data_IF_621777958770
#
_entry.id   IF_621777958770
#
_cell.length_a   1.000
_cell.length_b   1.000
_cell.length_c   1.000
_cell.angle_alpha   90.00
_cell.angle_beta   90.00
_cell.angle_gamma   90.00
#
_symmetry.space_group_name_H-M   'P 1'
#
loop_
_entity.id
_entity.type
_entity.pdbx_description
1 polymer ?
#
# COMPACT_ATOMS: atom_id res chain seq x y z
N UNK A 1 -6.56 9.25 -10.20
CA UNK A 1 -6.09 8.86 -8.90
C UNK A 1 -6.91 9.37 -8.00
N UNK A 2 -7.48 8.62 -6.90
CA UNK A 2 -7.83 9.36 -5.42
C UNK A 2 -6.48 10.09 -4.65
N UNK A 3 -6.79 10.88 -4.02
CA UNK A 3 -6.04 11.62 -3.24
C UNK A 3 -5.61 10.77 -2.29
N UNK A 4 -6.39 10.39 -1.70
CA UNK A 4 -6.53 9.52 -0.49
C UNK A 4 -5.47 7.88 -0.89
N UNK A 5 -5.61 7.46 -1.90
CA UNK A 5 -4.96 6.62 -2.43
C UNK A 5 -3.40 6.91 -2.61
N UNK A 6 -3.52 7.63 -3.36
CA UNK A 6 -2.09 9.04 -3.36
C UNK A 6 -0.95 8.95 -1.95
N UNK A 7 -1.58 9.31 -1.16
CA UNK A 7 -0.99 9.60 0.09
C UNK A 7 -0.93 8.29 1.11
N UNK A 8 -1.80 7.09 0.73
CA UNK A 8 -0.76 5.65 1.61
C UNK A 8 0.48 5.35 0.37
N UNK A 9 0.58 5.48 -0.64
CA UNK A 9 1.36 5.27 -1.42
C UNK A 9 2.79 5.59 -0.89
N UNK A 10 2.54 7.29 -0.67
CA UNK A 10 3.61 7.92 -0.85
C UNK A 10 4.61 7.72 1.16
N UNK A 11 3.46 6.74 2.22
CA UNK A 11 3.77 6.34 2.84
C UNK A 11 4.53 5.35 3.01
N UNK A 12 4.18 4.21 2.16
CA UNK A 12 4.68 2.67 2.13
C UNK A 12 6.33 3.01 2.53
N UNK A 13 7.13 3.33 1.42
CA UNK A 13 8.39 3.20 1.70
C UNK A 13 8.97 3.66 3.28
N UNK A 14 8.15 4.66 3.67
CA UNK A 14 8.81 5.10 5.85
C UNK A 14 8.27 4.19 6.46
N UNK A 15 6.90 3.53 6.13
CA UNK A 15 6.64 2.46 6.79
C UNK A 15 7.54 1.21 6.72
N UNK A 16 8.08 0.71 5.59
CA UNK A 16 9.17 -0.60 5.40
C UNK A 16 10.57 0.46 5.82
N UNK A 17 10.94 1.43 6.01
CA UNK A 17 11.96 1.40 6.08
C UNK A 17 12.21 1.82 7.83
N UNK A 18 11.10 2.10 9.00
CA UNK A 18 10.55 1.89 9.80
C UNK A 18 10.46 0.09 10.41
N UNK A 19 10.25 -0.92 9.34
CA UNK A 19 9.93 -1.81 10.16
C UNK A 19 11.24 -2.26 9.92
N UNK A 20 12.51 -2.07 9.08
CA UNK A 20 13.86 -2.55 8.99
C UNK A 20 14.43 -1.48 10.31
N UNK A 21 14.64 -0.58 10.36
CA UNK A 21 14.80 0.19 12.00
C UNK A 21 14.50 -0.58 12.88
N UNK A 22 13.12 -1.41 12.97
CA UNK A 22 12.97 -2.15 14.30
C UNK A 22 13.34 -3.93 14.29
N UNK A 23 13.90 -4.29 12.94
CA UNK A 23 13.99 -5.40 12.56
C UNK A 23 13.13 -6.27 12.70
N UNK A 24 11.88 -6.20 12.36
CA UNK A 24 10.47 -6.77 12.19
C UNK A 24 10.41 -7.21 11.15
N UNK A 25 10.45 -8.05 10.61
CA UNK A 25 9.83 -8.90 9.30
C UNK A 25 8.04 -9.06 9.36
N UNK A 26 7.45 -8.93 10.46
CA UNK A 26 6.48 -9.40 10.65
C UNK A 26 5.77 -7.85 9.73
N UNK A 27 6.26 -6.92 10.57
CA UNK A 27 6.05 -5.19 10.33
C UNK A 27 6.46 -5.26 8.44
N UNK A 28 7.52 -6.06 7.73
CA UNK A 28 7.07 -5.75 6.62
C UNK A 28 5.81 -5.91 5.39
N UNK A 29 4.98 -7.06 5.82
CA UNK A 29 3.38 -6.96 5.51
C UNK A 29 2.59 -6.19 5.51
N UNK A 30 2.78 -5.45 7.13
CA UNK A 30 1.37 -4.89 7.10
C UNK A 30 1.30 -3.40 6.79
N UNK A 31 2.36 -2.88 5.77
CA UNK A 31 1.71 -1.64 5.22
C UNK A 31 1.07 -1.91 3.85
N UNK A 32 1.37 -2.94 3.15
CA UNK A 32 0.67 -3.89 1.61
C UNK A 32 -0.76 -4.47 2.51
N UNK A 33 -0.90 -4.86 3.30
CA UNK A 33 -2.02 -5.77 3.92
C UNK A 33 -3.09 -4.38 4.27
N UNK A 34 -2.42 -3.47 4.96
CA UNK A 34 -3.27 -2.65 5.78
C UNK A 34 -4.24 -1.86 4.02
N UNK A 35 -3.00 -1.52 3.10
CA UNK A 35 -3.67 -0.91 1.86
C UNK A 35 -4.40 -1.48 1.26
N UNK A 36 -3.86 -2.98 1.19
CA UNK A 36 -4.89 -4.38 -0.02
C UNK A 36 -6.71 -3.62 1.34
N UNK A 37 -6.41 -4.05 2.13
CA UNK A 37 -7.77 -4.21 3.07
C UNK A 37 -8.25 -2.74 2.76
N UNK A 38 -8.02 -1.63 2.63
CA UNK A 38 -8.67 -0.18 2.38
C UNK A 38 -8.83 -0.14 0.54
N UNK A 39 -8.35 -0.31 -0.12
CA UNK A 39 -8.66 -0.96 -1.90
C UNK A 39 -10.19 -1.68 -1.89
N UNK A 40 -9.67 -3.03 -1.00
CA UNK A 40 -11.02 -4.21 -0.95
C UNK A 40 -12.29 -3.29 -0.77
N UNK A 41 -12.36 -2.69 0.81
CA UNK A 41 -13.52 -2.07 1.16
C UNK A 41 -13.55 -0.78 0.45
N UNK A 42 -12.73 0.02 -0.44
CA UNK A 42 -13.26 1.13 -1.39
C UNK A 42 -13.93 0.45 -2.38
N UNK A 43 -13.24 -0.55 -2.73
CA UNK A 43 -14.21 -1.05 -4.25
C UNK A 43 -15.51 -1.17 -3.98
N UNK A 44 -15.89 -2.60 -2.86
CA UNK A 44 -16.85 -2.50 -2.52
C UNK A 44 -18.06 -1.32 -2.42
N UNK A 45 -17.49 -0.30 -1.81
CA UNK A 45 -18.39 0.72 -1.55
C UNK A 45 -18.77 1.26 -2.97
N UNK A 46 -18.06 1.51 -3.93
CA UNK A 46 -17.91 2.10 -5.46
C UNK A 46 -19.13 1.12 -6.40
N UNK A 47 -18.90 -0.05 -6.34
CA UNK A 47 -19.64 -1.31 -6.74
C UNK A 47 -21.10 -1.07 -5.58
N UNK A 48 -21.26 -0.78 -4.69
CA UNK A 48 -22.67 -0.70 -4.37
C UNK A 48 -22.97 1.19 -4.48
N UNK A 49 -22.28 1.41 -5.53
CA UNK A 49 -23.33 2.92 -5.93
C UNK A 49 -23.33 2.39 -7.18
N UNK A 50 -23.33 1.45 -8.02
CA UNK A 50 -23.52 1.27 -9.66
C UNK A 50 -25.26 1.31 -9.37
N UNK A 51 -25.74 1.73 -10.70
CA UNK A 51 -27.05 1.90 -10.42
C UNK A 51 -28.13 2.78 -9.49
N UNK A 52 -27.34 3.74 -8.34
CA UNK A 52 -27.54 4.96 -7.85
C UNK A 52 -26.83 6.10 -7.95
N UNK A 53 -25.71 5.70 -8.18
CA UNK A 53 -24.73 7.27 -9.04
C UNK A 53 -24.73 7.15 -10.66
N UNK A 54 -25.10 7.82 -11.29
CA UNK A 54 -24.96 8.03 -13.18
C UNK A 54 -22.93 8.16 -13.28
N UNK A 55 -22.52 7.85 -12.42
CA UNK A 55 -21.02 7.88 -12.55
C UNK A 55 -20.50 6.08 -12.39
N UNK A 56 -20.96 5.85 -11.58
CA UNK A 56 -20.43 4.13 -10.83
C UNK A 56 -21.38 3.10 -12.02
N UNK A 57 -20.49 2.92 -12.99
CA UNK A 57 -20.32 1.28 -13.70
C UNK A 57 -19.38 0.53 -13.25
N UNK A 58 -20.29 -0.89 -13.80
CA UNK A 58 -19.00 -2.48 -13.07
C UNK A 58 -17.79 -2.17 -13.87
N UNK A 59 -17.92 -1.37 -15.41
CA UNK A 59 -16.51 -1.71 -15.75
C UNK A 59 -15.58 -0.57 -15.27
N UNK A 60 -15.46 0.56 -15.04
CA UNK A 60 -15.20 1.65 -14.33
C UNK A 60 -14.46 1.15 -12.99
N UNK A 61 -15.44 0.70 -12.06
CA UNK A 61 -15.12 0.14 -11.10
C UNK A 61 -14.29 -1.27 -10.59
N UNK A 62 -13.97 -2.08 -11.64
CA UNK A 62 -13.28 -2.99 -12.02
C UNK A 62 -11.65 -2.88 -12.87
N UNK A 63 -11.93 -1.81 -13.32
CA UNK A 63 -10.45 -1.16 -14.25
C UNK A 63 -9.89 0.00 -13.33
N UNK A 64 -10.34 0.61 -12.24
CA UNK A 64 -9.80 1.66 -11.16
C UNK A 64 -9.33 0.48 -10.54
N UNK A 65 -9.72 -0.24 -10.00
CA UNK A 65 -9.20 -2.03 -8.87
C UNK A 65 -8.44 -2.46 -9.47
N UNK A 66 -8.25 -3.07 -11.09
CA UNK A 66 -7.26 -3.70 -11.38
C UNK A 66 -5.31 -2.26 -11.33
N UNK A 67 -5.81 -1.42 -11.69
CA UNK A 67 -4.87 -0.42 -11.65
C UNK A 67 -4.18 -0.01 -10.45
N UNK A 68 -4.86 -0.50 -9.41
CA UNK A 68 -4.63 0.17 -7.51
C UNK A 68 -4.11 -1.16 -7.22
N UNK A 69 -4.47 -2.05 -7.97
CA UNK A 69 -3.93 -3.50 -6.99
C UNK A 69 -2.53 -3.92 -7.77
N UNK A 70 -2.05 -3.93 -9.48
CA UNK A 70 -0.94 -3.37 -10.12
C UNK A 70 0.12 -2.90 -9.20
N UNK A 71 -0.30 -1.55 -8.96
CA UNK A 71 0.18 -0.44 -8.55
C UNK A 71 0.67 -0.72 -6.55
N UNK A 72 -0.10 -1.28 -6.48
CA UNK A 72 0.42 -2.17 -4.80
C UNK A 72 1.32 -2.98 -4.88
N UNK A 73 1.39 -3.93 -6.06
CA UNK A 73 1.73 -4.87 -6.04
C UNK A 73 3.41 -4.24 -6.19
N UNK A 74 3.68 -3.70 -7.52
CA UNK A 74 4.65 -3.16 -7.96
C UNK A 74 5.59 -2.43 -6.39
N UNK A 75 4.70 -1.71 -5.66
CA UNK A 75 4.98 -1.16 -4.72
C UNK A 75 5.77 -2.26 -3.25
N UNK A 76 4.92 -3.45 -3.05
CA UNK A 76 5.31 -4.52 -2.53
C UNK A 76 6.32 -5.46 -2.87
N UNK A 77 6.97 -5.13 -4.16
CA UNK A 77 7.99 -6.21 -5.00
C UNK A 77 9.23 -5.18 -4.43
N UNK A 78 8.84 -3.46 -4.28
CA UNK A 78 9.93 -3.01 -4.32
C UNK A 78 10.23 -2.57 -2.18
N UNK A 79 9.43 -2.95 -1.72
CA UNK A 79 9.38 -3.22 -0.49
C UNK A 79 10.60 -3.53 0.54
N UNK A 80 11.23 -4.73 -0.06
CA UNK A 80 12.87 -5.11 0.75
C UNK A 80 13.75 -3.78 0.78
N UNK A 81 13.68 -2.76 -0.29
CA UNK A 81 14.78 -2.08 -0.56
C UNK A 81 14.52 -1.16 0.66
N UNK A 82 13.64 -0.39 0.63
CA UNK A 82 13.74 0.52 2.15
C UNK A 82 13.88 -0.49 3.31
N UNK A 83 13.13 -1.72 3.68
CA UNK A 83 13.77 -2.50 4.76
C UNK A 83 14.65 -2.90 4.97
N UNK A 84 15.70 -2.92 4.11
CA UNK A 84 16.77 -3.08 4.11
C UNK A 84 17.86 -2.09 4.42
N UNK A 85 17.81 -0.77 3.69
CA UNK A 85 18.19 0.58 3.86
C UNK A 85 18.04 0.95 5.47
N UNK A 86 16.83 0.33 6.36
CA UNK A 86 16.37 0.61 8.38
C UNK A 86 17.29 -0.43 8.52
N UNK A 87 17.47 -1.32 7.95
CA UNK A 87 18.37 -2.21 8.82
C UNK A 87 19.80 -1.83 8.78
N UNK A 88 20.25 -1.86 7.70
CA UNK A 88 21.86 -0.71 7.33
C UNK A 88 21.59 0.29 8.22
N UNK A 89 20.70 1.00 8.48
CA UNK A 89 20.65 2.25 9.13
C UNK A 89 20.70 1.79 11.03
N UNK A 90 19.98 0.92 11.29
CA UNK A 90 20.17 0.40 12.78
C UNK A 90 21.49 -0.26 12.94
N UNK A 91 22.32 -0.65 12.12
CA UNK A 91 23.27 -1.31 12.38
C UNK A 91 24.03 -0.35 12.80
N UNK A 92 24.13 0.86 11.58
CA UNK A 92 25.18 1.85 11.94
C UNK A 92 25.11 2.51 13.06
N UNK A 93 24.03 2.97 13.59
CA UNK A 93 23.40 3.59 14.73
C UNK A 93 23.80 3.08 16.16
N UNK A 94 23.14 1.94 16.34
CA UNK A 94 23.31 0.81 17.24
C UNK A 94 24.43 -0.41 16.84
N UNK A 95 25.62 0.01 16.68
CA UNK A 95 26.34 -0.94 16.50
C UNK A 95 26.60 -1.85 17.94
N UNK A 96 26.36 -2.71 17.98
CA UNK A 96 26.14 -4.20 18.90
C UNK A 96 27.04 -5.19 18.63
#
# INVERSE_FOLDING_TARGET
MFVLTRRFYSILPLAWLAAGLVDSLALLMLPSLMLLGWLIRRHLRIVGLVGVTPWASVGFARHVTVEDLLRLAGWTALSPLPFLAGLQIRQLLLPG
#
